data_IF_853661256209
#
_entry.id   IF_853661256209
#
_cell.length_a   1.000
_cell.length_b   1.000
_cell.length_c   1.000
_cell.angle_alpha   90.00
_cell.angle_beta   90.00
_cell.angle_gamma   90.00
#
_symmetry.space_group_name_H-M   'P 1'
#
loop_
_entity.id
_entity.type
_entity.pdbx_description
1 polymer ?
#
# COMPACT_ATOMS: atom_id res chain seq x y z
N UNK A 1 -17.81 3.23 14.03
CA UNK A 1 -16.82 1.82 13.72
C UNK A 1 -15.96 1.38 15.02
N UNK A 2 -15.61 0.18 15.23
CA UNK A 2 -15.08 -0.60 16.20
C UNK A 2 -13.43 -0.14 15.90
N UNK A 3 -12.65 -0.34 16.76
CA UNK A 3 -11.30 0.17 16.80
C UNK A 3 -10.55 -1.20 15.78
N UNK A 4 -11.20 -2.27 15.61
CA UNK A 4 -10.63 -3.25 14.78
C UNK A 4 -10.86 -3.13 13.63
N UNK A 5 -12.25 -2.91 13.08
CA UNK A 5 -12.83 -2.09 11.41
C UNK A 5 -11.89 -0.89 11.24
N UNK A 6 -11.23 -0.14 12.31
CA UNK A 6 -10.34 1.07 11.82
C UNK A 6 -9.24 0.65 11.23
N UNK A 7 -8.15 -0.13 11.94
CA UNK A 7 -7.27 -0.97 11.73
C UNK A 7 -7.67 -1.64 10.79
N UNK A 8 -8.30 -2.41 10.52
CA UNK A 8 -8.48 -3.61 9.47
C UNK A 8 -8.63 -2.07 7.90
N UNK A 9 -9.09 -1.09 8.17
CA UNK A 9 -9.17 -0.30 6.94
C UNK A 9 -8.22 0.48 6.41
N UNK A 10 -7.44 0.49 7.73
CA UNK A 10 -5.99 1.61 7.04
C UNK A 10 -4.68 0.11 7.01
N UNK A 11 -4.84 -0.62 7.42
CA UNK A 11 -3.68 -2.13 7.19
C UNK A 11 -4.70 -2.14 5.36
N UNK A 12 -5.34 -2.47 4.75
CA UNK A 12 -6.11 -2.21 3.87
C UNK A 12 -5.66 -1.54 2.88
N UNK A 13 -5.73 -0.13 3.40
CA UNK A 13 -5.18 1.10 2.80
C UNK A 13 -3.60 1.08 2.31
N UNK A 14 -2.90 0.44 3.42
CA UNK A 14 -1.19 0.38 3.25
C UNK A 14 -1.23 -0.32 2.08
N UNK A 15 -2.06 -1.55 1.85
CA UNK A 15 -1.88 -3.02 0.86
C UNK A 15 -2.28 -2.88 -0.40
N UNK A 16 -3.20 -1.67 -0.44
CA UNK A 16 -3.64 -1.45 -1.68
C UNK A 16 -3.39 -0.46 -2.23
N UNK A 17 -2.23 0.56 -1.71
CA UNK A 17 -1.68 1.25 -2.27
C UNK A 17 0.03 0.69 -2.67
N UNK A 18 0.03 -0.28 -1.93
CA UNK A 18 1.64 -1.08 -3.00
C UNK A 18 1.21 -1.47 -3.90
N UNK A 19 0.27 -2.13 -4.04
CA UNK A 19 -0.60 -2.78 -5.30
C UNK A 19 -0.72 -2.06 -6.39
N UNK A 20 -1.28 -0.66 -6.70
CA UNK A 20 -1.37 0.34 -7.13
C UNK A 20 0.03 1.07 -7.54
N UNK A 21 0.85 1.25 -6.55
CA UNK A 21 2.62 1.61 -7.05
C UNK A 21 2.98 0.41 -8.04
N UNK A 22 3.02 -1.18 -7.53
CA UNK A 22 3.73 -1.97 -8.19
C UNK A 22 2.61 -2.08 -9.99
N UNK A 23 1.72 -2.23 -9.87
CA UNK A 23 0.85 -2.13 -11.32
C UNK A 23 1.11 -0.79 -12.05
N UNK A 24 1.41 0.58 -11.25
CA UNK A 24 2.11 1.38 -12.19
C UNK A 24 3.29 0.77 -12.74
N UNK A 25 4.14 0.54 -11.81
CA UNK A 25 5.23 -0.14 -12.48
C UNK A 25 6.08 -0.73 -13.36
N UNK A 26 4.55 -2.06 -13.04
CA UNK A 26 5.13 -3.18 -14.14
C UNK A 26 4.26 -2.52 -15.38
N UNK A 27 2.94 -1.68 -15.94
CA UNK A 27 2.50 -0.70 -17.04
C UNK A 27 3.67 0.05 -17.99
N UNK A 28 4.30 0.59 -16.52
CA UNK A 28 5.48 1.53 -17.22
C UNK A 28 7.01 0.56 -17.76
N UNK A 29 6.82 -0.03 -17.07
CA UNK A 29 8.73 -0.56 -17.31
C UNK A 29 8.13 -2.57 -18.38
N UNK A 30 6.77 -2.94 -19.10
CA UNK A 30 6.66 -3.92 -19.40
C UNK A 30 7.32 -5.37 -18.60
N UNK A 31 7.00 -4.90 -17.25
CA UNK A 31 7.61 -5.96 -16.18
C UNK A 31 6.92 -6.88 -15.87
N UNK A 32 6.99 -8.11 -16.06
CA UNK A 32 6.22 -9.46 -16.05
C UNK A 32 6.37 -9.83 -14.61
N UNK A 33 6.11 -9.38 -13.74
CA UNK A 33 6.21 -9.82 -12.13
C UNK A 33 4.94 -10.02 -11.72
N UNK A 34 4.52 -11.21 -11.16
CA UNK A 34 3.52 -11.97 -10.59
C UNK A 34 2.37 -10.76 -9.24
N UNK A 35 1.62 -10.11 -9.69
CA UNK A 35 0.76 -9.48 -8.20
C UNK A 35 0.15 -10.32 -7.83
N UNK A 36 0.48 -11.96 -7.88
CA UNK A 36 -0.43 -12.69 -6.89
C UNK A 36 0.06 -12.65 -5.66
N UNK A 37 1.32 -12.52 -5.33
CA UNK A 37 2.06 -11.76 -4.00
C UNK A 37 1.47 -11.30 -3.11
N UNK A 38 1.06 -10.16 -3.77
CA UNK A 38 0.27 -8.71 -3.40
C UNK A 38 -0.62 -9.49 -3.20
N UNK A 39 -1.75 -9.81 -3.66
CA UNK A 39 -3.34 -10.21 -4.09
C UNK A 39 -3.09 -11.55 -2.42
N UNK A 40 -2.04 -12.30 -2.27
CA UNK A 40 -2.35 -13.43 -1.40
C UNK A 40 -2.16 -12.18 -0.18
N UNK A 41 -1.49 -11.30 -0.01
CA UNK A 41 -1.01 -10.46 1.19
C UNK A 41 -2.55 -9.64 1.36
N UNK A 42 -2.93 -9.23 0.55
CA UNK A 42 -4.44 -8.49 0.45
C UNK A 42 -5.70 -9.53 1.16
N UNK A 43 -5.35 -10.82 0.73
CA UNK A 43 -6.63 -11.80 1.44
C UNK A 43 -5.83 -12.01 3.03
N UNK A 44 -4.69 -12.63 3.34
CA UNK A 44 -4.28 -12.76 4.41
C UNK A 44 -4.56 -11.47 5.72
N UNK A 45 -4.47 -10.26 5.00
CA UNK A 45 -5.11 -8.91 5.72
C UNK A 45 -6.76 -9.19 6.17
N UNK A 46 -7.32 -9.79 5.20
CA UNK A 46 -8.82 -9.93 5.13
C UNK A 46 -8.75 -10.75 6.37
N UNK A 47 -8.16 -11.91 6.51
CA UNK A 47 -8.05 -13.28 7.92
C UNK A 47 -7.65 -12.89 8.94
N UNK A 48 -6.74 -11.54 8.91
CA UNK A 48 -6.02 -11.02 9.99
C UNK A 48 -7.15 -10.55 11.40
N UNK A 49 -6.79 -11.31 12.43
CA UNK A 49 -7.42 -10.82 14.05
C UNK A 49 -6.42 -9.75 14.46
N UNK A 50 -7.64 -8.23 13.65
CA UNK A 50 -7.66 -6.87 14.26
C UNK A 50 -7.23 -6.80 15.54
N UNK A 51 -7.88 -7.69 16.72
CA UNK A 51 -7.48 -8.08 18.23
C UNK A 51 -6.20 -7.73 19.07
N UNK A 52 -5.37 -8.51 17.62
CA UNK A 52 -3.95 -8.60 18.19
C UNK A 52 -3.23 -7.84 17.79
N UNK A 53 -3.56 -6.86 16.99
CA UNK A 53 -2.74 -5.47 16.48
C UNK A 53 -2.82 -3.85 17.40
N UNK A 54 -1.45 -3.81 17.68
CA UNK A 54 -1.75 -2.57 18.54
C UNK A 54 -1.86 -1.48 17.25
N UNK A 55 -2.12 -0.18 17.87
CA UNK A 55 -1.97 1.40 17.22
C UNK A 55 -0.74 1.73 16.67
N UNK A 56 0.45 0.58 17.75
CA UNK A 56 2.10 1.20 17.21
C UNK A 56 2.05 0.00 15.76
N UNK A 57 1.86 -1.32 15.93
CA UNK A 57 1.76 -1.50 14.51
C UNK A 57 1.17 -1.42 13.07
N UNK A 58 0.07 -0.28 13.37
CA UNK A 58 -0.58 0.08 12.43
C UNK A 58 0.17 1.39 12.31
N UNK A 59 0.80 2.04 12.47
CA UNK A 59 1.54 3.04 12.61
C UNK A 59 2.71 3.15 11.74
N UNK A 60 3.48 1.98 12.08
CA UNK A 60 4.68 1.54 11.86
C UNK A 60 4.68 0.82 10.45
N UNK A 61 3.40 0.23 9.77
CA UNK A 61 2.61 -0.38 8.26
C UNK A 61 2.82 1.65 7.68
N UNK A 62 1.75 1.95 8.17
CA UNK A 62 1.87 3.48 7.55
C UNK A 62 2.77 4.36 7.04
N UNK A 63 3.86 4.43 8.40
CA UNK A 63 5.08 4.58 8.23
C UNK A 63 6.37 4.31 7.21
N UNK A 64 6.06 3.00 7.25
CA UNK A 64 7.07 1.93 5.84
C UNK A 64 6.55 2.80 4.70
N UNK A 65 4.90 2.29 4.30
CA UNK A 65 3.83 2.69 3.36
C UNK A 65 4.55 4.39 2.43
N UNK A 66 4.52 5.15 3.37
CA UNK A 66 4.86 6.59 3.38
C UNK A 66 6.07 7.14 3.21
N UNK A 67 7.19 6.07 3.30
CA UNK A 67 8.43 5.95 3.61
C UNK A 67 8.68 5.22 1.50
N UNK A 68 8.25 4.04 1.14
CA UNK A 68 8.37 3.57 -0.04
C UNK A 68 7.54 4.20 -1.11
N UNK A 69 6.53 5.25 -0.75
CA UNK A 69 5.66 6.44 -1.20
C UNK A 69 6.58 7.74 -1.71
N UNK A 70 7.56 7.70 -1.13
CA UNK A 70 8.35 9.41 -1.04
C UNK A 70 9.33 9.08 -1.73
N UNK A 71 9.80 7.46 -1.72
CA UNK A 71 11.10 7.12 -2.90
C UNK A 71 10.22 7.51 -4.57
N UNK A 72 9.36 6.74 -4.43
CA UNK A 72 8.95 6.45 -5.83
C UNK A 72 8.30 7.49 -6.24
N UNK A 73 7.75 9.03 -4.91
CA UNK A 73 7.28 9.98 -5.44
C UNK A 73 8.42 11.16 -6.87
N UNK A 74 9.87 11.17 -6.60
CA UNK A 74 10.76 11.18 -7.15
C UNK A 74 10.45 11.07 -8.69
N UNK A 75 9.90 9.51 -8.83
CA UNK A 75 9.61 9.38 -9.82
C UNK A 75 8.66 9.79 -10.26
N UNK A 76 7.76 9.57 -10.02
CA UNK A 76 5.96 10.44 -10.46
C UNK A 76 5.97 11.21 -10.87
N UNK A 77 6.92 12.79 -10.04
CA UNK A 77 7.44 13.85 -10.31
C UNK A 77 7.99 13.88 -11.40
N UNK A 78 9.06 13.49 -11.87
CA UNK A 78 9.90 13.17 -13.04
C UNK A 78 8.75 12.55 -14.40
N UNK A 79 7.96 12.57 -13.84
CA UNK A 79 7.09 11.89 -15.28
C UNK A 79 7.34 10.23 -15.23
N UNK A 80 7.99 9.77 -14.85
CA UNK A 80 8.82 8.31 -15.03
C UNK A 80 8.11 7.33 -14.44
N UNK A 81 6.82 7.62 -14.13
CA UNK A 81 5.83 6.72 -13.61
C UNK A 81 4.17 7.33 -14.09
N UNK A 82 3.60 7.24 -15.42
CA UNK A 82 2.16 7.97 -15.72
C UNK A 82 1.60 8.68 -14.71
N UNK A 83 0.47 10.07 -15.71
CA UNK A 83 0.27 10.65 -14.36
C UNK A 83 -1.05 10.48 -13.83
N UNK A 84 -0.83 9.54 -13.34
CA UNK A 84 -2.41 8.77 -12.80
C UNK A 84 -2.36 8.46 -10.99
N UNK A 85 -1.23 9.53 -10.17
CA UNK A 85 -1.04 8.79 -9.31
C UNK A 85 -1.14 10.20 -8.51
N UNK A 86 -2.35 10.34 -7.94
CA UNK A 86 -2.74 11.41 -6.75
C UNK A 86 -2.31 10.57 -5.64
N UNK A 87 -1.39 10.34 -4.99
CA UNK A 87 -0.77 10.16 -4.05
C UNK A 87 -0.89 10.90 -2.91
N UNK A 88 -1.75 10.53 -1.79
CA UNK A 88 -1.96 11.47 -0.88
C UNK A 88 -1.46 10.03 0.49
N UNK A 89 -0.74 10.92 1.36
CA UNK A 89 -0.09 10.30 2.91
C UNK A 89 -1.22 9.84 3.07
N UNK A 90 -1.01 8.62 3.75
CA UNK A 90 -1.88 7.72 4.96
C UNK A 90 -1.44 7.93 5.57
N UNK A 91 -2.33 8.60 6.61
CA UNK A 91 -2.54 9.14 7.69
C UNK A 91 -1.51 9.29 8.90
#
# INVERSE_FOLDING_TARGET
MNIADKYRLRVQNCVGTIIDVHGMIQDQYEVEESLNQFQDLEEAIRELDMNLISELDVLMLEQATNALLAEFKILFEAGKLGTGWRGYPLN
#
